data_IF_105646649701
#
_entry.id   IF_105646649701
#
_cell.length_a   1.000
_cell.length_b   1.000
_cell.length_c   1.000
_cell.angle_alpha   90.00
_cell.angle_beta   90.00
_cell.angle_gamma   90.00
#
_symmetry.space_group_name_H-M   'P 1'
#
loop_
_entity.id
_entity.type
_entity.pdbx_description
1 polymer ?
#
# COMPACT_ATOMS: atom_id res chain seq x y z
N UNK A 1 40.74 54.95 35.73
CA UNK A 1 40.25 53.70 34.79
C UNK A 1 39.32 52.60 35.54
N UNK A 2 37.96 53.24 34.80
CA UNK A 2 36.93 51.87 35.19
C UNK A 2 36.88 50.93 34.34
N UNK A 3 37.01 49.36 34.43
CA UNK A 3 36.84 48.52 32.90
C UNK A 3 35.26 48.18 33.41
N UNK A 4 34.65 48.90 32.33
CA UNK A 4 33.07 47.94 31.89
C UNK A 4 33.17 46.70 31.43
N UNK A 5 32.84 45.78 32.59
CA UNK A 5 32.74 44.82 31.86
C UNK A 5 31.55 44.69 31.64
N UNK A 6 30.51 44.49 30.44
CA UNK A 6 29.19 43.59 30.64
C UNK A 6 29.37 42.27 30.13
N UNK A 7 29.52 41.48 31.22
CA UNK A 7 28.97 39.94 30.57
C UNK A 7 27.63 40.07 30.07
N UNK A 8 27.48 39.37 28.73
CA UNK A 8 25.85 39.36 28.87
C UNK A 8 26.08 37.62 29.04
N UNK A 9 24.96 37.96 30.04
CA UNK A 9 24.17 35.92 30.41
C UNK A 9 23.53 35.67 29.54
N UNK A 10 24.01 34.87 29.07
CA UNK A 10 23.27 34.41 27.50
C UNK A 10 22.31 32.92 28.58
N UNK A 11 21.17 33.54 28.23
CA UNK A 11 20.01 33.01 28.67
C UNK A 11 19.84 31.78 27.49
N UNK A 12 20.15 30.60 28.02
CA UNK A 12 20.01 29.12 27.06
C UNK A 12 18.58 29.24 27.14
N UNK A 13 17.62 29.85 26.66
CA UNK A 13 15.95 28.86 26.43
C UNK A 13 15.91 27.80 26.11
N UNK A 14 16.43 26.23 26.77
CA UNK A 14 15.79 24.95 26.25
C UNK A 14 14.49 25.23 26.23
N UNK A 15 13.86 25.15 24.95
CA UNK A 15 12.75 25.22 23.76
C UNK A 15 12.30 23.39 23.86
N UNK A 16 12.10 22.84 25.02
CA UNK A 16 11.65 21.61 24.85
C UNK A 16 10.40 21.42 23.94
N UNK A 17 10.68 21.36 22.78
CA UNK A 17 9.56 21.26 21.57
C UNK A 17 9.50 20.10 21.53
N UNK A 18 8.53 19.48 22.47
CA UNK A 18 8.05 17.78 22.44
C UNK A 18 7.05 18.08 21.17
N UNK A 19 8.23 18.25 19.82
CA UNK A 19 8.03 17.60 18.64
C UNK A 19 8.47 15.84 18.58
N UNK A 20 7.44 14.97 19.20
CA UNK A 20 7.75 13.90 18.89
C UNK A 20 8.13 14.16 17.24
N UNK A 21 9.10 14.08 16.97
CA UNK A 21 9.75 13.77 15.73
C UNK A 21 9.64 12.43 15.78
N UNK A 22 8.28 12.04 14.89
CA UNK A 22 8.15 10.40 14.26
C UNK A 22 9.09 10.59 13.61
N UNK A 23 10.03 9.53 14.32
CA UNK A 23 11.38 9.23 13.76
C UNK A 23 10.33 8.89 12.42
N UNK A 24 10.93 9.69 11.05
CA UNK A 24 10.36 8.96 10.10
C UNK A 24 11.53 7.76 9.96
N UNK A 25 11.18 6.16 10.32
CA UNK A 25 11.31 5.02 9.75
C UNK A 25 11.40 5.36 8.58
N UNK A 26 12.01 5.53 7.83
CA UNK A 26 12.11 5.30 6.21
C UNK A 26 11.77 4.11 6.02
N UNK A 27 10.36 4.09 6.15
CA UNK A 27 9.28 3.01 5.45
C UNK A 27 10.42 3.24 4.17
N UNK A 28 11.91 2.28 3.48
CA UNK A 28 12.28 1.69 2.63
C UNK A 28 10.82 1.72 2.15
N UNK A 29 10.42 2.46 1.20
CA UNK A 29 9.32 2.07 0.52
C UNK A 29 9.27 0.62 -0.47
N UNK A 30 9.97 -0.03 0.04
CA UNK A 30 10.43 -1.02 -1.09
C UNK A 30 8.83 -1.91 -0.67
N UNK A 31 8.07 -2.07 -1.68
CA UNK A 31 6.38 -2.70 -1.98
C UNK A 31 6.77 -4.17 -1.76
N UNK A 32 7.82 -4.37 -1.55
CA UNK A 32 7.88 -5.95 -1.17
C UNK A 32 7.72 -6.00 0.28
N UNK A 33 7.53 -5.24 0.84
CA UNK A 33 7.28 -5.60 2.27
C UNK A 33 6.07 -5.45 2.68
N UNK A 34 5.02 -5.41 1.97
CA UNK A 34 3.50 -5.59 1.73
C UNK A 34 3.39 -6.79 0.55
N UNK A 35 4.40 -6.88 -0.64
CA UNK A 35 4.00 -7.12 -1.88
C UNK A 35 4.37 -8.42 -2.14
N UNK A 36 4.85 -9.41 -1.26
CA UNK A 36 5.06 -10.30 -1.72
C UNK A 36 4.30 -11.33 -1.77
N UNK A 37 2.78 -11.28 -1.42
CA UNK A 37 1.55 -11.82 -1.57
C UNK A 37 1.33 -11.47 -2.82
N UNK A 38 1.43 -10.26 -2.96
CA UNK A 38 -0.05 -10.35 -4.69
C UNK A 38 1.10 -10.85 -5.81
N UNK A 39 2.44 -11.14 -5.99
CA UNK A 39 3.22 -11.44 -6.99
C UNK A 39 2.69 -12.64 -6.72
N UNK A 40 3.19 -13.74 -5.36
CA UNK A 40 2.83 -14.99 -5.72
C UNK A 40 1.44 -15.24 -5.95
N UNK A 41 0.48 -14.23 -5.46
CA UNK A 41 -0.97 -14.90 -5.22
C UNK A 41 -1.23 -14.68 -7.75
N UNK A 42 -0.86 -13.18 -8.54
CA UNK A 42 -1.09 -13.34 -9.74
C UNK A 42 0.05 -14.42 -10.70
N UNK A 43 1.24 -15.11 -9.71
CA UNK A 43 2.12 -15.79 -10.60
C UNK A 43 1.25 -17.37 -10.61
N UNK A 44 0.51 -17.54 -9.30
CA UNK A 44 0.20 -19.23 -9.08
C UNK A 44 -1.04 -19.20 -9.58
N UNK A 45 -2.33 -17.97 -9.72
CA UNK A 45 -2.86 -17.99 -11.12
C UNK A 45 -2.55 -18.36 -12.59
N UNK A 46 -1.25 -17.52 -12.82
CA UNK A 46 -0.47 -17.44 -13.99
C UNK A 46 -0.18 -19.38 -14.13
N UNK A 47 0.34 -19.86 -13.42
CA UNK A 47 0.86 -20.87 -13.72
C UNK A 47 -0.15 -21.89 -13.49
N UNK A 48 -1.21 -21.73 -12.72
CA UNK A 48 -2.50 -22.65 -13.00
C UNK A 48 -2.96 -22.96 -14.45
N UNK A 49 -2.65 -21.69 -15.43
CA UNK A 49 -3.39 -21.67 -16.24
C UNK A 49 -1.72 -22.20 -17.50
N UNK A 50 -1.21 -22.95 -17.30
CA UNK A 50 0.46 -22.76 -17.57
C UNK A 50 0.82 -21.89 -17.96
N UNK A 51 0.95 -20.66 -17.81
CA UNK A 51 1.09 -19.23 -18.13
C UNK A 51 1.69 -18.53 -17.49
N UNK A 52 2.60 -17.58 -18.04
CA UNK A 52 3.33 -16.75 -17.31
C UNK A 52 3.02 -14.94 -17.35
N UNK A 53 3.32 -14.18 -16.16
CA UNK A 53 2.56 -13.05 -16.27
C UNK A 53 3.34 -12.04 -17.10
N UNK A 54 3.08 -11.55 -18.03
CA UNK A 54 3.55 -10.58 -19.18
C UNK A 54 3.22 -9.18 -18.77
N UNK A 55 2.39 -8.68 -18.29
CA UNK A 55 1.97 -7.73 -17.60
C UNK A 55 0.80 -7.70 -16.76
N UNK A 56 1.00 -6.46 -15.93
CA UNK A 56 0.32 -5.69 -14.63
C UNK A 56 -0.10 -4.40 -14.86
N UNK A 57 -1.30 -4.18 -14.83
CA UNK A 57 -1.64 -2.66 -14.61
C UNK A 57 -2.88 -2.57 -13.46
N UNK A 58 -3.13 -1.65 -13.01
CA UNK A 58 -4.00 -1.25 -12.20
C UNK A 58 -4.17 -2.31 -11.56
N UNK A 59 -5.50 -2.58 -11.50
CA UNK A 59 -6.64 -4.23 -11.36
C UNK A 59 -6.56 -5.14 -11.93
N UNK A 60 -5.50 -5.20 -13.39
CA UNK A 60 -5.77 -6.36 -14.19
C UNK A 60 -4.45 -6.70 -14.59
N UNK A 61 -4.29 -8.29 -14.83
CA UNK A 61 -3.12 -8.83 -15.42
C UNK A 61 -3.63 -9.56 -16.33
N UNK A 62 -2.37 -9.62 -17.24
CA UNK A 62 -2.18 -10.77 -18.26
C UNK A 62 -0.98 -11.60 -18.02
N UNK A 63 -1.83 -13.23 -18.69
CA UNK A 63 -0.82 -13.98 -18.60
C UNK A 63 -0.87 -14.70 -19.71
N UNK A 64 0.18 -15.11 -20.62
CA UNK A 64 0.63 -15.68 -21.53
C UNK A 64 1.17 -17.19 -21.54
N UNK A 65 1.00 -18.00 -22.46
CA UNK A 65 1.32 -19.39 -22.19
C UNK A 65 0.73 -19.86 -23.68
N UNK A 66 0.88 -21.57 -24.00
CA UNK A 66 0.38 -21.81 -24.95
C UNK A 66 -0.96 -23.15 -24.66
N UNK A 67 -1.19 -23.33 -25.44
CA UNK A 67 -2.58 -24.16 -25.39
C UNK A 67 -1.85 -26.07 -25.81
N UNK A 68 -2.60 -26.81 -26.06
CA UNK A 68 -2.57 -28.12 -26.26
C UNK A 68 -1.93 -28.28 -27.65
N UNK A 69 -1.99 -27.18 -28.15
CA UNK A 69 -1.84 -26.96 -29.92
C UNK A 69 -0.91 -26.42 -30.38
N UNK A 70 -0.36 -26.06 -28.83
CA UNK A 70 1.20 -24.78 -29.05
C UNK A 70 0.74 -23.54 -29.57
N UNK A 71 -0.27 -23.07 -29.68
CA UNK A 71 -0.74 -21.79 -30.04
C UNK A 71 -0.50 -20.69 -28.43
N UNK A 72 0.04 -19.68 -29.14
CA UNK A 72 -0.25 -19.00 -28.35
C UNK A 72 -1.00 -18.24 -27.37
N UNK A 73 -1.57 -18.08 -26.60
CA UNK A 73 -2.86 -17.76 -25.82
C UNK A 73 -2.54 -16.57 -24.77
N UNK A 74 -3.16 -15.85 -24.97
CA UNK A 74 -3.21 -14.39 -23.65
C UNK A 74 -4.63 -14.78 -23.40
N UNK A 75 -4.41 -14.15 -21.87
CA UNK A 75 -5.64 -14.01 -20.80
C UNK A 75 -5.55 -12.95 -20.04
N UNK A 76 -6.41 -11.92 -20.09
CA UNK A 76 -6.59 -11.24 -18.88
C UNK A 76 -7.18 -11.14 -17.89
N UNK A 77 -6.57 -10.92 -16.78
CA UNK A 77 -7.18 -11.41 -15.13
C UNK A 77 -7.61 -10.37 -14.91
N UNK A 78 -8.36 -9.77 -13.97
CA UNK A 78 -8.32 -9.32 -13.19
C UNK A 78 -8.66 -9.64 -11.53
N UNK A 79 -7.56 -8.63 -10.34
CA UNK A 79 -7.58 -8.59 -8.95
C UNK A 79 -9.28 -8.79 -8.54
N UNK A 80 -9.18 -9.34 -7.65
CA UNK A 80 -10.49 -9.34 -6.67
C UNK A 80 -10.57 -7.84 -6.17
N UNK A 81 -11.46 -7.48 -5.24
CA UNK A 81 -11.49 -6.15 -4.42
C UNK A 81 -11.22 -6.48 -3.05
N UNK A 82 -10.95 -5.30 -2.64
CA UNK A 82 -9.68 -4.94 -1.96
C UNK A 82 -8.37 -5.43 -2.05
N UNK A 83 -7.83 -6.16 -3.02
CA UNK A 83 -6.72 -6.23 -3.50
C UNK A 83 -5.50 -5.19 -3.76
N UNK A 84 -4.12 -4.89 -3.18
CA UNK A 84 -3.52 -3.86 -3.65
C UNK A 84 -3.43 -3.19 -4.52
N UNK A 85 -3.31 -2.61 -5.20
CA UNK A 85 -3.03 -1.77 -6.98
C UNK A 85 -2.20 -0.37 -6.59
N UNK A 86 -2.02 -0.12 -6.26
CA UNK A 86 -1.04 1.12 -5.76
C UNK A 86 -0.94 1.62 -4.27
N UNK A 87 -0.31 2.59 -4.18
CA UNK A 87 -0.02 3.08 -2.58
C UNK A 87 -1.39 3.79 -2.49
N UNK A 88 -1.73 3.23 -1.09
CA UNK A 88 -3.27 3.67 -0.80
C UNK A 88 -4.42 3.34 -0.99
N UNK A 89 -4.48 2.56 -2.33
CA UNK A 89 -4.78 2.22 -3.01
C UNK A 89 -5.64 0.73 -3.25
N UNK A 90 -6.88 0.48 -3.47
CA UNK A 90 -7.63 -0.86 -3.92
C UNK A 90 -8.12 -1.08 -5.07
N UNK A 91 -7.89 -2.29 -4.98
CA UNK A 91 -8.69 -2.88 -6.38
C UNK A 91 -10.47 -2.87 -6.03
N UNK A 92 -11.36 -2.02 -6.94
CA UNK A 92 -12.83 -2.21 -6.87
C UNK A 92 -13.31 -2.30 -7.86
N UNK A 93 -14.41 -3.30 -7.84
CA UNK A 93 -15.00 -3.75 -9.69
C UNK A 93 -14.09 -3.29 -10.83
N UNK A 94 -12.48 -4.18 -10.33
CA UNK A 94 -11.50 -3.75 -11.17
C UNK A 94 -11.44 -2.35 -11.58
N UNK A 95 -11.84 -1.38 -10.97
CA UNK A 95 -10.61 -0.22 -11.01
C UNK A 95 -9.84 -0.19 -9.33
N UNK A 96 -8.96 0.52 -10.09
CA UNK A 96 -7.86 0.77 -8.61
C UNK A 96 -8.36 2.01 -8.04
N UNK A 97 -8.97 2.17 -6.74
CA UNK A 97 -9.57 3.71 -6.29
C UNK A 97 -8.62 3.64 -5.34
N UNK A 98 -8.52 5.12 -4.42
CA UNK A 98 -8.41 5.14 -3.12
C UNK A 98 -9.06 4.67 -1.76
N UNK A 99 -8.21 4.51 -0.90
CA UNK A 99 -8.88 3.54 0.08
C UNK A 99 -8.88 4.57 1.20
N UNK A 100 -10.64 4.68 1.95
CA UNK A 100 -10.78 5.64 2.61
C UNK A 100 -10.31 5.15 4.26
N UNK A 101 -9.79 5.97 4.92
CA UNK A 101 -9.95 5.90 6.62
C UNK A 101 -10.98 6.50 6.80
N UNK A 102 -11.43 5.81 8.16
CA UNK A 102 -12.14 6.21 8.85
C UNK A 102 -11.44 7.15 10.58
N UNK A 103 -11.28 8.38 10.67
CA UNK A 103 -10.89 8.96 11.52
C UNK A 103 -10.94 8.60 13.01
N UNK A 104 -12.63 8.43 12.67
CA UNK A 104 -12.87 8.06 14.01
C UNK A 104 -12.44 7.13 14.86
N UNK A 105 -12.20 6.27 14.21
CA UNK A 105 -11.24 5.03 14.77
C UNK A 105 -10.12 4.19 13.81
N UNK A 106 -8.89 5.16 13.98
CA UNK A 106 -7.70 5.05 13.07
C UNK A 106 -6.95 3.26 12.47
N UNK A 107 -8.06 2.13 13.40
CA UNK A 107 -7.97 0.99 12.65
C UNK A 107 -9.10 0.79 11.43
N UNK A 108 -9.99 1.50 11.15
CA UNK A 108 -10.79 1.08 10.08
C UNK A 108 -10.86 1.79 8.98
N UNK A 109 -10.13 1.01 8.33
CA UNK A 109 -9.93 0.74 6.74
C UNK A 109 -11.74 0.77 5.72
N UNK A 110 -12.13 1.75 5.18
CA UNK A 110 -13.51 1.37 4.92
C UNK A 110 -13.25 1.04 2.91
N UNK A 111 -12.67 -0.80 3.23
CA UNK A 111 -12.48 -1.23 2.05
C UNK A 111 -13.86 -1.55 1.09
N UNK A 112 -13.60 -1.20 -0.28
CA UNK A 112 -15.15 -2.10 -0.99
C UNK A 112 -15.19 -3.94 -1.13
N UNK A 113 -14.12 -4.57 -0.54
CA UNK A 113 -14.09 -5.90 -0.32
C UNK A 113 -15.24 -5.98 1.04
N UNK A 114 -15.09 -5.30 1.70
CA UNK A 114 -15.87 -5.52 3.22
C UNK A 114 -17.57 -5.51 2.90
N UNK A 115 -18.08 -7.07 2.93
CA UNK A 115 -19.32 -7.09 2.56
C UNK A 115 -19.54 -6.99 4.00
N UNK A 116 -20.74 -5.67 3.88
CA UNK A 116 -21.96 -5.80 5.38
C UNK A 116 -22.54 -7.07 5.51
N UNK A 117 -22.50 -7.56 6.71
CA UNK A 117 -22.88 -9.13 6.87
C UNK A 117 -24.27 -8.23 7.58
N UNK A 118 -25.72 -8.84 7.50
CA UNK A 118 -26.32 -8.24 7.84
C UNK A 118 -26.96 -8.14 9.66
N UNK A 119 -25.66 -8.19 10.34
CA UNK A 119 -25.21 -7.56 11.82
C UNK A 119 -24.57 -6.21 11.79
N UNK A 120 -24.12 -6.10 10.76
CA UNK A 120 -23.32 -4.60 11.41
C UNK A 120 -21.74 -4.71 11.51
N UNK A 121 -21.42 -6.03 11.68
CA UNK A 121 -19.96 -6.15 12.43
C UNK A 121 -19.19 -6.62 11.59
N UNK A 122 -18.36 -5.09 10.57
CA UNK A 122 -17.04 -5.46 10.24
C UNK A 122 -15.66 -6.38 10.76
N UNK A 123 -16.03 -7.00 9.82
CA UNK A 123 -14.97 -8.32 9.54
C UNK A 123 -13.65 -7.58 8.40
#
# INVERSE_FOLDING_TARGET
MIRMMLLPLSIVLLASSGHVHAQWVQLNPNPDTCSKGLGNYINTICSSLKAKLTSFSGCSFTCEGKNDHDQTTITKRYLMDGLPCGLCMECCTGVCTPVQFGFENPLTLKSCAKKRTATGLYQ
#
